data_IF_978393052929
#
_entry.id   IF_978393052929
#
_cell.length_a   1.000
_cell.length_b   1.000
_cell.length_c   1.000
_cell.angle_alpha   90.00
_cell.angle_beta   90.00
_cell.angle_gamma   90.00
#
_symmetry.space_group_name_H-M   'P 1'
#
loop_
_entity.id
_entity.type
_entity.pdbx_description
1 polymer ?
#
# COMPACT_ATOMS: atom_id res chain seq x y z
N UNK A 1 -24.29 -28.31 1.82
CA UNK A 1 -23.69 -27.14 2.25
C UNK A 1 -25.35 -26.67 3.34
N UNK A 2 -24.87 -27.14 4.38
CA UNK A 2 -25.79 -26.99 5.25
C UNK A 2 -26.21 -25.54 5.79
N UNK A 3 -27.25 -25.09 4.89
CA UNK A 3 -28.05 -23.75 5.91
C UNK A 3 -28.32 -24.27 6.91
N UNK A 4 -27.93 -23.23 8.02
CA UNK A 4 -28.08 -22.80 9.35
C UNK A 4 -29.53 -22.69 9.40
N UNK A 5 -30.51 -23.16 10.41
CA UNK A 5 -31.61 -23.00 10.48
C UNK A 5 -32.15 -22.05 11.15
N UNK A 6 -31.44 -21.35 11.67
CA UNK A 6 -31.33 -19.23 12.34
C UNK A 6 -30.24 -18.68 12.19
N UNK A 7 -30.31 -17.43 11.40
CA UNK A 7 -29.19 -16.48 10.83
C UNK A 7 -28.80 -16.14 12.79
N UNK A 8 -27.66 -16.02 12.23
CA UNK A 8 -26.56 -15.45 13.58
C UNK A 8 -27.32 -14.13 13.64
N UNK A 9 -27.82 -13.03 14.99
CA UNK A 9 -27.81 -12.06 14.61
C UNK A 9 -26.79 -11.01 14.47
N UNK A 10 -26.57 -9.79 14.05
CA UNK A 10 -26.04 -8.86 13.93
C UNK A 10 -24.83 -9.18 14.74
N UNK A 11 -25.20 -9.08 16.43
CA UNK A 11 -24.29 -8.83 17.33
C UNK A 11 -23.56 -10.10 17.88
N UNK A 12 -23.96 -11.51 17.04
CA UNK A 12 -23.47 -12.34 16.73
C UNK A 12 -22.31 -12.75 15.88
N UNK A 13 -22.57 -11.96 14.90
CA UNK A 13 -21.60 -11.80 14.03
C UNK A 13 -20.41 -11.14 14.13
N UNK A 14 -20.86 -9.82 15.06
CA UNK A 14 -19.47 -8.86 15.26
C UNK A 14 -18.71 -10.09 16.43
N UNK A 15 -19.77 -10.51 17.26
CA UNK A 15 -18.80 -11.35 18.65
C UNK A 15 -17.85 -12.27 17.72
N UNK A 16 -18.24 -13.03 16.73
CA UNK A 16 -17.16 -14.04 15.79
C UNK A 16 -16.15 -13.73 15.37
N UNK A 17 -16.78 -12.11 14.76
CA UNK A 17 -15.14 -11.07 14.33
C UNK A 17 -14.09 -11.09 15.06
N UNK A 18 -14.83 -11.24 16.11
CA UNK A 18 -13.86 -10.17 17.46
C UNK A 18 -13.13 -11.25 18.10
N UNK A 19 -14.21 -12.45 18.32
CA UNK A 19 -13.67 -13.64 19.63
C UNK A 19 -14.10 -15.03 18.87
N UNK A 20 -13.40 -15.31 17.62
CA UNK A 20 -13.79 -16.49 17.20
C UNK A 20 -13.76 -17.68 18.12
N UNK A 21 -14.73 -18.18 18.09
CA UNK A 21 -14.97 -19.65 19.45
C UNK A 21 -13.83 -20.71 18.87
N UNK A 22 -13.52 -21.11 17.77
CA UNK A 22 -12.72 -21.91 16.83
C UNK A 22 -11.19 -21.00 17.33
N UNK A 23 -10.69 -20.23 17.60
CA UNK A 23 -9.21 -19.68 18.48
C UNK A 23 -9.06 -18.94 17.16
N UNK A 24 -7.80 -17.89 17.52
CA UNK A 24 -7.09 -17.14 16.22
C UNK A 24 -6.50 -17.61 15.50
N UNK A 25 -6.26 -18.91 15.68
CA UNK A 25 -4.98 -19.37 14.96
C UNK A 25 -6.17 -20.01 13.71
N UNK A 26 -6.58 -20.63 14.06
CA UNK A 26 -7.67 -21.16 12.98
C UNK A 26 -8.38 -20.54 11.73
N UNK A 27 -8.92 -19.09 12.68
CA UNK A 27 -9.74 -17.90 12.10
C UNK A 27 -8.59 -17.51 11.14
N UNK A 28 -7.26 -17.34 11.25
CA UNK A 28 -5.80 -16.84 10.86
C UNK A 28 -5.69 -17.84 9.82
N UNK A 29 -5.38 -19.33 10.01
CA UNK A 29 -5.07 -19.93 9.13
C UNK A 29 -6.03 -20.46 7.74
N UNK A 30 -7.26 -19.93 8.20
CA UNK A 30 -8.90 -20.29 7.16
C UNK A 30 -8.51 -18.99 6.26
N UNK A 31 -8.22 -18.20 6.20
CA UNK A 31 -8.56 -16.54 6.21
C UNK A 31 -6.66 -17.47 5.09
N UNK A 32 -5.75 -17.36 5.66
CA UNK A 32 -4.64 -17.23 5.07
C UNK A 32 -4.37 -18.22 3.93
N UNK A 33 -5.25 -19.40 4.20
CA UNK A 33 -5.42 -20.78 3.28
C UNK A 33 -6.84 -20.22 1.95
N UNK A 34 -7.20 -19.23 2.28
CA UNK A 34 -8.42 -18.67 1.03
C UNK A 34 -7.60 -17.54 0.56
N UNK A 35 -6.64 -17.09 1.14
CA UNK A 35 -5.90 -15.98 0.32
C UNK A 35 -4.66 -16.49 -0.71
N UNK A 36 -4.15 -17.88 -0.14
CA UNK A 36 -3.66 -18.24 -0.87
C UNK A 36 -3.88 -18.83 -2.31
N UNK A 37 -5.35 -19.29 -2.13
CA UNK A 37 -5.76 -20.14 -2.82
C UNK A 37 -6.55 -19.16 -4.11
N UNK A 38 -6.10 -17.69 -3.58
CA UNK A 38 -6.97 -16.44 -4.71
C UNK A 38 -5.77 -16.94 -6.13
N UNK A 39 -6.57 -16.90 -7.40
CA UNK A 39 -5.39 -17.41 -8.61
C UNK A 39 -5.35 -16.01 -9.26
N UNK A 40 -4.59 -15.26 -8.21
CA UNK A 40 -4.18 -13.61 -8.92
C UNK A 40 -3.17 -13.55 -9.58
N UNK A 41 -2.63 -13.32 -10.61
CA UNK A 41 -1.65 -13.22 -11.68
C UNK A 41 -0.79 -12.64 -10.84
N UNK A 42 0.55 -13.22 -11.32
CA UNK A 42 1.80 -12.23 -10.94
C UNK A 42 1.64 -10.79 -10.73
N UNK A 43 1.15 -10.55 -11.72
CA UNK A 43 1.21 -9.19 -12.49
C UNK A 43 -0.27 -8.06 -11.52
N UNK A 44 -0.99 -8.94 -11.05
CA UNK A 44 -2.09 -8.51 -10.52
C UNK A 44 -1.92 -8.09 -8.90
N UNK A 45 -0.74 -8.66 -8.26
CA UNK A 45 -0.42 -8.57 -7.31
C UNK A 45 0.93 -7.04 -7.46
N UNK A 46 1.91 -7.18 -8.18
CA UNK A 46 2.98 -6.67 -8.41
C UNK A 46 2.35 -4.73 -9.05
N UNK A 47 1.45 -5.04 -9.54
CA UNK A 47 0.81 -4.10 -10.11
C UNK A 47 0.12 -3.22 -8.60
N UNK A 48 -0.57 -3.57 -8.21
CA UNK A 48 -1.32 -3.43 -6.89
C UNK A 48 -0.60 -2.90 -5.96
N UNK A 49 0.88 -3.27 -5.70
CA UNK A 49 2.11 -3.37 -4.87
C UNK A 49 2.32 -1.78 -5.33
N UNK A 50 2.44 -2.10 -6.66
CA UNK A 50 3.59 -0.15 -7.21
C UNK A 50 2.58 0.41 -6.95
N UNK A 51 1.29 0.30 -7.38
CA UNK A 51 0.57 1.59 -6.76
C UNK A 51 0.39 1.93 -5.31
N UNK A 52 0.48 1.19 -4.35
CA UNK A 52 0.69 1.33 -3.31
C UNK A 52 1.52 2.37 -2.98
N UNK A 53 2.75 2.18 -3.37
CA UNK A 53 4.35 2.55 -3.32
C UNK A 53 4.23 3.72 -3.57
N UNK A 54 3.16 4.31 -5.20
CA UNK A 54 3.58 5.49 -5.88
C UNK A 54 2.32 6.13 -4.56
N UNK A 55 1.13 5.69 -4.10
CA UNK A 55 0.31 6.11 -3.15
C UNK A 55 1.10 6.79 -1.95
N UNK A 56 2.35 6.20 -1.79
CA UNK A 56 2.62 6.26 -0.17
C UNK A 56 3.67 7.64 -0.29
N UNK A 57 4.69 7.93 -1.27
CA UNK A 57 5.00 9.25 -1.90
C UNK A 57 4.20 10.31 -1.84
N UNK A 58 2.74 10.40 -1.96
CA UNK A 58 1.56 11.68 -2.49
C UNK A 58 1.65 12.45 -1.02
N UNK A 59 1.48 13.43 -1.42
CA UNK A 59 1.05 14.73 0.03
C UNK A 59 -0.29 14.19 1.08
N UNK A 60 -0.91 13.48 0.36
CA UNK A 60 -2.45 13.31 0.71
C UNK A 60 -2.21 11.95 2.25
N UNK A 61 -1.75 12.70 3.35
CA UNK A 61 -1.81 12.07 4.49
C UNK A 61 -3.11 11.42 4.97
N UNK A 62 -3.07 10.23 5.59
CA UNK A 62 -4.08 9.65 6.14
C UNK A 62 -5.30 9.06 4.78
N UNK A 63 -5.17 9.86 3.74
CA UNK A 63 -6.17 9.17 2.39
C UNK A 63 -5.02 8.06 1.86
N UNK A 64 -3.98 7.82 2.00
CA UNK A 64 -3.00 6.82 1.12
C UNK A 64 -4.27 5.56 0.99
N UNK A 65 -4.85 4.92 2.18
CA UNK A 65 -5.31 3.53 2.13
C UNK A 65 -6.48 4.05 1.08
N UNK A 66 -7.41 5.15 1.25
CA UNK A 66 -8.42 5.21 0.45
C UNK A 66 -8.06 5.44 -1.34
N UNK A 67 -6.77 6.21 -1.38
CA UNK A 67 -6.73 6.43 -2.96
C UNK A 67 -5.95 5.23 -3.87
N UNK A 68 -5.60 4.07 -2.49
CA UNK A 68 -4.67 3.09 -3.20
C UNK A 68 -6.17 1.92 -3.46
N UNK A 69 -7.05 2.00 -2.89
CA UNK A 69 -8.10 0.86 -2.65
C UNK A 69 -9.18 1.75 -4.28
N UNK A 70 -9.55 3.00 -4.17
CA UNK A 70 -9.93 3.48 -5.20
C UNK A 70 -8.83 3.70 -6.30
N UNK A 71 -8.00 3.98 -6.49
CA UNK A 71 -7.21 3.58 -8.25
C UNK A 71 -7.02 2.22 -8.43
N UNK A 72 -6.66 1.15 -7.16
CA UNK A 72 -6.45 -0.27 -7.43
C UNK A 72 -7.75 -1.03 -8.16
N UNK A 73 -9.13 -0.35 -7.79
CA UNK A 73 -10.06 -0.62 -8.01
C UNK A 73 -10.65 -0.22 -9.08
N UNK A 74 -10.00 1.26 -9.88
CA UNK A 74 -10.54 1.62 -11.30
C UNK A 74 -9.19 0.77 -12.34
N UNK A 75 -7.86 0.27 -11.84
CA UNK A 75 -7.01 -0.25 -12.61
C UNK A 75 -7.57 -2.03 -12.74
N UNK A 76 -8.39 -2.55 -11.52
CA UNK A 76 -9.04 -3.82 -11.46
C UNK A 76 -7.47 -5.22 -11.27
N UNK A 77 -7.10 -4.30 -10.25
CA UNK A 77 -5.88 -4.49 -9.54
C UNK A 77 -5.86 -4.79 -8.22
N UNK A 78 -4.96 -6.09 -7.63
CA UNK A 78 -5.04 -6.51 -6.38
C UNK A 78 -5.16 -5.43 -5.30
N UNK A 79 -6.13 -4.94 -4.39
CA UNK A 79 -6.46 -3.94 -3.61
C UNK A 79 -5.65 -4.28 -2.82
N UNK A 80 -5.25 -5.40 -2.01
CA UNK A 80 -5.02 -6.04 -0.91
C UNK A 80 -3.59 -5.55 -0.89
N UNK A 81 -2.62 -5.91 -2.06
CA UNK A 81 -1.61 -6.16 -2.44
C UNK A 81 -0.99 -4.52 -2.29
N UNK A 82 -2.25 -3.67 -3.15
CA UNK A 82 -1.98 -1.87 -3.06
C UNK A 82 -2.00 -1.27 -1.65
N UNK A 83 -2.97 -2.21 -0.90
CA UNK A 83 -2.90 -1.27 1.15
C UNK A 83 -1.89 -1.78 1.53
N UNK A 84 -1.08 -3.04 1.00
CA UNK A 84 0.38 -3.37 1.20
C UNK A 84 0.70 -2.72 1.29
N UNK A 85 1.21 -2.29 0.09
CA UNK A 85 1.96 -1.44 -0.53
C UNK A 85 2.19 -0.11 -0.02
N UNK A 86 1.27 0.51 0.25
CA UNK A 86 0.79 1.47 1.10
C UNK A 86 1.63 1.89 2.42
N UNK A 87 1.75 0.96 3.35
CA UNK A 87 2.51 0.33 4.35
C UNK A 87 3.98 0.44 3.72
N UNK A 88 4.67 -0.08 2.50
CA UNK A 88 6.04 -0.31 2.46
C UNK A 88 6.94 1.01 3.09
N UNK A 89 6.22 1.97 3.20
CA UNK A 89 6.32 3.33 4.02
C UNK A 89 6.23 2.90 5.52
N UNK A 90 7.04 2.73 6.62
CA UNK A 90 7.38 2.77 7.60
C UNK A 90 7.03 4.19 8.43
N UNK A 91 6.96 4.62 9.43
CA UNK A 91 6.81 5.65 10.48
C UNK A 91 8.45 6.00 9.87
N UNK A 92 9.75 5.28 10.26
CA UNK A 92 10.86 5.88 10.17
C UNK A 92 11.07 6.21 8.49
N UNK A 93 10.53 5.64 7.59
CA UNK A 93 11.02 6.13 5.92
C UNK A 93 9.98 6.86 5.87
N UNK A 94 8.80 7.30 6.30
CA UNK A 94 7.91 8.41 5.54
C UNK A 94 8.84 9.63 5.36
N UNK A 95 9.55 10.35 6.63
CA UNK A 95 10.42 11.46 6.76
C UNK A 95 11.11 11.66 5.82
N UNK A 96 12.16 10.66 5.42
CA UNK A 96 12.97 10.36 4.44
C UNK A 96 12.57 10.46 3.29
N UNK A 97 11.33 9.51 2.29
CA UNK A 97 10.42 9.88 1.26
C UNK A 97 9.86 11.13 0.72
N UNK A 98 9.06 11.29 2.19
CA UNK A 98 8.65 12.74 2.43
C UNK A 98 9.57 14.20 2.01
N UNK A 99 10.94 14.28 2.71
CA UNK A 99 11.86 14.61 2.72
C UNK A 99 12.54 14.75 1.16
N UNK A 100 12.85 13.68 0.90
CA UNK A 100 13.14 13.39 -0.70
C UNK A 100 12.48 14.32 -1.60
N UNK A 101 10.90 13.62 -1.30
CA UNK A 101 10.08 14.26 -2.90
C UNK A 101 10.16 15.63 -2.45
N UNK A 102 10.10 16.38 -1.54
CA UNK A 102 10.37 18.05 -0.88
C UNK A 102 11.46 18.51 -1.88
N UNK A 103 12.56 18.07 -1.23
CA UNK A 103 13.84 18.25 -1.91
C UNK A 103 14.35 18.32 -3.40
N UNK A 104 13.60 17.41 -3.98
CA UNK A 104 13.89 17.04 -5.21
C UNK A 104 12.71 18.06 -5.63
N UNK A 105 11.30 18.32 -5.49
CA UNK A 105 10.89 19.30 -5.93
C UNK A 105 10.94 21.01 -5.80
N UNK A 106 11.81 21.12 -5.08
CA UNK A 106 12.32 22.36 -3.99
C UNK A 106 13.97 22.38 -5.46
N UNK A 107 14.36 21.49 -5.84
CA UNK A 107 15.85 21.29 -6.64
C UNK A 107 15.32 21.77 -8.02
N UNK A 108 14.00 21.35 -8.62
CA UNK A 108 12.73 21.70 -9.94
C UNK A 108 12.86 22.91 -10.20
N UNK A 109 12.36 23.23 -9.24
CA UNK A 109 11.60 24.56 -8.96
C UNK A 109 13.01 25.34 -8.74
N UNK A 110 14.01 25.29 -8.76
CA UNK A 110 15.09 26.31 -8.17
C UNK A 110 15.49 26.82 -6.94
N UNK A 111 14.14 26.17 -6.57
CA UNK A 111 13.93 26.93 -4.46
C UNK A 111 14.77 26.20 -3.57
N UNK A 112 15.86 26.12 -3.39
CA UNK A 112 16.55 25.44 -2.95
C UNK A 112 17.20 26.37 -1.34
N UNK A 113 16.83 27.99 -1.42
CA UNK A 113 16.96 28.35 -0.39
C UNK A 113 15.94 27.51 1.30
N UNK A 114 14.96 26.92 1.07
CA UNK A 114 14.08 26.32 1.85
C UNK A 114 14.86 25.53 2.85
N UNK A 115 15.49 24.69 2.59
CA UNK A 115 16.53 23.95 3.46
C UNK A 115 17.71 24.62 4.67
N UNK A 116 17.82 25.92 4.79
CA UNK A 116 18.59 26.46 5.51
C UNK A 116 17.88 27.30 6.37
N UNK A 117 16.80 28.05 6.08
CA UNK A 117 16.05 29.26 7.32
C UNK A 117 15.06 28.17 7.86
N UNK A 118 14.89 29.18 9.25
CA UNK A 118 13.82 28.38 9.87
C UNK A 118 12.12 27.72 9.17
N UNK A 119 12.42 26.65 9.00
CA UNK A 119 10.77 26.02 8.56
C UNK A 119 10.05 26.47 9.48
N UNK A 120 8.64 27.46 8.92
CA UNK A 120 7.84 27.95 9.77
C UNK A 120 6.96 26.80 9.72
N UNK A 121 5.84 26.98 10.53
CA UNK A 121 4.25 26.21 10.35
C UNK A 121 3.75 26.37 9.23
N UNK A 122 3.71 27.87 8.98
CA UNK A 122 3.17 28.84 7.92
C UNK A 122 3.77 28.03 6.86
N UNK A 123 5.00 27.68 6.17
CA UNK A 123 5.72 27.02 5.18
C UNK A 123 4.65 26.03 4.65
N UNK A 124 4.58 24.79 5.82
CA UNK A 124 4.16 23.75 5.65
C UNK A 124 2.72 23.70 4.35
N UNK A 125 1.83 24.57 5.38
CA UNK A 125 0.48 25.16 4.35
C UNK A 125 1.04 25.92 3.54
N UNK A 126 1.64 26.44 2.73
CA UNK A 126 2.16 27.15 1.40
C UNK A 126 1.80 26.60 0.23
N UNK A 127 1.46 27.04 -0.93
CA UNK A 127 1.07 26.45 -2.10
C UNK A 127 3.06 25.81 -2.61
N UNK A 128 3.74 26.85 -2.09
CA UNK A 128 5.34 26.12 -2.90
C UNK A 128 5.54 25.02 -2.21
N UNK A 129 5.40 24.53 -1.26
CA UNK A 129 5.96 23.40 -0.14
C UNK A 129 5.05 22.40 -0.67
N UNK A 130 3.29 22.63 -1.22
CA UNK A 130 2.75 21.98 -1.67
C UNK A 130 2.87 21.42 -2.81
N UNK A 131 3.69 22.09 -4.07
CA UNK A 131 4.00 22.01 -5.60
C UNK A 131 5.88 21.37 -5.39
N UNK A 132 5.88 21.59 -4.54
CA UNK A 132 7.32 20.81 -4.73
C UNK A 132 7.19 19.56 -3.92
N UNK A 133 6.58 19.03 -2.73
CA UNK A 133 6.06 18.15 -2.57
C UNK A 133 4.83 17.20 -3.50
N UNK A 134 4.28 17.54 -4.34
CA UNK A 134 3.86 17.23 -5.18
C UNK A 134 4.32 16.54 -6.72
N UNK A 135 5.36 17.64 -7.16
CA UNK A 135 6.02 17.43 -8.19
C UNK A 135 7.11 16.36 -7.99
N UNK A 136 8.03 16.35 -6.56
CA UNK A 136 8.86 15.46 -6.12
C UNK A 136 7.96 13.92 -5.71
N UNK A 137 6.75 14.02 -5.75
CA UNK A 137 6.60 13.10 -5.35
C UNK A 137 5.73 12.28 -6.45
N UNK A 138 5.50 12.84 -7.54
CA UNK A 138 4.98 12.35 -8.94
C UNK A 138 6.01 11.74 -9.15
N UNK A 139 7.82 12.26 -9.46
CA UNK A 139 8.66 11.28 -9.99
C UNK A 139 8.87 10.35 -9.42
N UNK A 140 9.85 10.65 -7.66
CA UNK A 140 10.01 9.25 -7.33
C UNK A 140 9.50 8.39 -7.14
N UNK A 141 7.44 9.02 -6.58
CA UNK A 141 6.83 7.78 -6.98
C UNK A 141 6.79 7.02 -7.70
N UNK A 142 7.20 7.89 -8.87
CA UNK A 142 6.89 6.47 -10.53
C UNK A 142 7.97 5.95 -10.39
N UNK A 143 9.62 6.50 -9.97
CA UNK A 143 10.32 6.24 -10.38
C UNK A 143 10.16 4.45 -9.09
N UNK A 144 10.19 4.68 -8.04
CA UNK A 144 9.86 3.66 -6.91
C UNK A 144 8.61 2.53 -7.47
N UNK A 145 7.57 2.63 -7.66
CA UNK A 145 6.73 2.02 -8.23
C UNK A 145 7.21 1.26 -9.14
N UNK A 146 8.01 1.73 -9.95
CA UNK A 146 8.53 0.42 -11.38
C UNK A 146 9.60 -0.43 -10.77
N UNK A 147 10.44 0.27 -9.70
CA UNK A 147 11.35 -0.48 -8.78
C UNK A 147 10.75 -1.85 -8.46
N UNK A 148 9.29 -1.22 -7.61
CA UNK A 148 8.93 -2.28 -6.82
C UNK A 148 7.56 -3.33 -7.62
N UNK A 149 7.64 -2.79 -8.80
CA UNK A 149 6.44 -3.71 -9.55
C UNK A 149 7.45 -4.65 -9.99
N UNK A 150 8.61 -4.58 -10.33
CA UNK A 150 9.28 -5.67 -11.43
C UNK A 150 10.37 -6.36 -9.99
N UNK A 151 10.52 -6.07 -8.66
CA UNK A 151 10.82 -6.77 -7.44
C UNK A 151 9.80 -7.54 -7.25
N UNK A 152 8.44 -7.28 -6.34
CA UNK A 152 7.48 -7.98 -6.08
C UNK A 152 6.96 -9.00 -7.19
N UNK A 153 7.34 -8.69 -8.55
CA UNK A 153 7.47 -9.75 -9.89
C UNK A 153 7.97 -10.81 -9.86
N UNK A 154 9.31 -10.62 -9.52
CA UNK A 154 10.28 -11.50 -9.73
C UNK A 154 10.32 -12.61 -8.28
N UNK A 155 9.86 -11.88 -7.14
CA UNK A 155 9.40 -12.60 -5.69
C UNK A 155 8.33 -13.24 -5.81
N UNK A 156 7.52 -13.43 -6.44
CA UNK A 156 6.27 -13.86 -6.76
C UNK A 156 6.51 -15.29 -7.28
N UNK A 157 7.21 -14.32 -8.59
CA UNK A 157 7.19 -15.82 -9.22
C UNK A 157 8.24 -16.72 -9.55
N UNK A 158 9.37 -16.63 -8.49
CA UNK A 158 10.06 -17.74 -7.55
C UNK A 158 9.13 -18.24 -6.54
N UNK A 159 8.46 -17.34 -5.77
CA UNK A 159 7.70 -18.42 -4.65
C UNK A 159 6.98 -19.00 -5.44
N UNK A 160 5.87 -18.90 -6.53
CA UNK A 160 4.89 -19.68 -7.31
C UNK A 160 5.73 -21.25 -7.45
N UNK A 161 6.87 -20.63 -8.29
CA UNK A 161 7.89 -22.04 -8.53
C UNK A 161 7.98 -22.83 -8.06
N UNK A 162 8.55 -22.49 -6.56
CA UNK A 162 8.70 -23.36 -5.88
C UNK A 162 7.85 -24.15 -4.80
N UNK A 163 6.69 -23.58 -4.88
CA UNK A 163 5.16 -23.92 -4.31
C UNK A 163 4.82 -25.10 -5.48
N UNK A 164 4.42 -25.15 -6.57
CA UNK A 164 4.77 -26.00 -7.61
C UNK A 164 5.89 -27.85 -7.51
N UNK A 165 6.83 -26.80 -7.02
CA UNK A 165 7.73 -28.19 -7.38
C UNK A 165 7.85 -29.09 -5.75
N UNK A 166 6.98 -28.22 -4.69
CA UNK A 166 7.45 -29.28 -3.43
C UNK A 166 5.79 -29.75 -3.45
N UNK A 167 5.09 -29.68 -4.44
CA UNK A 167 4.12 -30.33 -4.69
C UNK A 167 3.74 -32.04 -5.20
N UNK A 168 4.80 -31.88 -5.87
CA UNK A 168 5.10 -33.16 -6.80
C UNK A 168 6.39 -34.15 -5.82
#
# INVERSE_FOLDING_TARGET
MFKRKKPLGLINQFKNILWPENGFKRFFLYYWKRLIRIPESPHSISMGFSIGVFIAFSPFIGLHTVLSIFISWAFRVNILSSIIGTFSGNPLTYPIMWASSIGLGDFIFGRQKLAYEKIELSDFFGVDFFMSFFVGSIILGFLFAIIFYFFIKYFIIIYKSNFIKNKE
#
